data_IF_126129976722
#
_entry.id   IF_126129976722
#
_cell.length_a   1.000
_cell.length_b   1.000
_cell.length_c   1.000
_cell.angle_alpha   90.00
_cell.angle_beta   90.00
_cell.angle_gamma   90.00
#
_symmetry.space_group_name_H-M   'P 1'
#
loop_
_entity.id
_entity.type
_entity.pdbx_description
1 polymer ?
#
# COMPACT_ATOMS: atom_id res chain seq x y z
N UNK A 1 15.81 2.68 -10.38
CA UNK A 1 16.26 3.20 -8.60
C UNK A 1 17.48 3.92 -8.97
N UNK A 2 17.63 5.48 -8.25
CA UNK A 2 18.12 5.94 -8.51
C UNK A 2 18.30 6.61 -6.86
N UNK A 3 19.54 5.48 -6.54
CA UNK A 3 20.05 5.89 -4.81
C UNK A 3 21.16 7.26 -4.56
N UNK A 4 20.31 8.13 -5.13
CA UNK A 4 21.45 9.49 -4.62
C UNK A 4 20.33 9.73 -3.50
N UNK A 5 21.34 9.59 -2.02
CA UNK A 5 20.87 10.03 -0.58
C UNK A 5 20.81 11.24 -0.85
N UNK A 6 19.65 12.10 -0.42
CA UNK A 6 19.67 13.88 -0.21
C UNK A 6 20.70 14.44 0.70
N UNK A 7 21.40 15.07 0.77
CA UNK A 7 21.78 16.04 1.92
C UNK A 7 21.39 15.97 3.29
N UNK A 8 20.34 15.69 3.58
CA UNK A 8 19.83 15.50 5.14
C UNK A 8 20.27 13.98 5.60
N UNK A 9 19.79 13.27 4.07
CA UNK A 9 19.83 11.61 4.89
C UNK A 9 21.35 11.56 4.64
N UNK A 10 22.09 12.02 4.12
CA UNK A 10 24.05 12.31 4.23
C UNK A 10 24.22 12.88 5.53
N UNK A 11 23.77 14.00 5.98
CA UNK A 11 23.95 14.25 7.15
C UNK A 11 24.05 13.33 8.04
N UNK A 12 22.36 12.71 8.09
CA UNK A 12 22.61 11.66 9.66
C UNK A 12 23.37 10.59 9.50
N UNK A 13 23.60 10.11 8.16
CA UNK A 13 24.64 8.71 8.09
C UNK A 13 26.28 8.87 8.29
N UNK A 14 26.57 10.43 8.02
CA UNK A 14 27.79 10.63 8.52
C UNK A 14 27.66 11.41 10.02
N UNK A 15 26.68 11.44 10.79
CA UNK A 15 26.36 11.77 12.05
C UNK A 15 26.90 10.21 13.26
N UNK A 16 26.10 9.43 11.75
CA UNK A 16 25.91 7.81 12.76
C UNK A 16 27.50 7.30 12.37
N UNK A 17 28.15 7.11 11.36
CA UNK A 17 29.42 7.17 10.85
C UNK A 17 30.33 7.70 12.21
N UNK A 18 30.32 8.68 12.69
CA UNK A 18 31.03 9.49 13.36
C UNK A 18 31.11 9.67 14.77
N UNK A 19 30.20 8.74 15.63
CA UNK A 19 29.49 8.06 16.32
C UNK A 19 29.03 9.21 17.49
N UNK A 20 28.33 10.12 16.60
CA UNK A 20 27.91 11.65 17.36
C UNK A 20 26.14 11.64 17.53
N UNK A 21 25.48 10.19 17.82
CA UNK A 21 24.12 10.12 17.47
C UNK A 21 24.14 9.94 19.48
N UNK A 22 23.69 10.98 19.97
CA UNK A 22 23.52 10.37 21.35
C UNK A 22 21.87 9.48 21.33
N UNK A 23 21.75 8.62 22.41
CA UNK A 23 20.63 7.83 22.20
C UNK A 23 19.32 8.96 23.20
N UNK A 24 18.57 8.87 22.68
CA UNK A 24 17.16 9.18 23.65
C UNK A 24 17.21 9.09 25.17
N UNK A 25 16.99 10.31 25.86
CA UNK A 25 17.18 9.59 27.65
C UNK A 25 15.49 8.49 28.29
N UNK A 26 15.09 8.67 27.12
CA UNK A 26 14.07 7.22 27.39
C UNK A 26 13.48 6.53 26.39
N UNK A 27 14.71 5.38 25.62
CA UNK A 27 14.45 4.77 24.97
C UNK A 27 13.72 3.56 24.76
N UNK A 28 13.35 3.12 25.69
CA UNK A 28 12.31 1.92 26.22
C UNK A 28 10.87 2.38 25.87
N UNK A 29 10.55 3.72 26.05
CA UNK A 29 8.88 4.97 26.03
C UNK A 29 9.10 5.03 24.09
N UNK A 30 10.12 5.60 23.92
CA UNK A 30 10.17 5.91 22.60
C UNK A 30 9.87 4.59 21.60
N UNK A 31 10.70 3.59 21.68
CA UNK A 31 10.97 2.14 21.46
C UNK A 31 9.33 2.10 21.30
N UNK A 32 8.52 1.57 22.48
CA UNK A 32 7.13 1.42 22.50
C UNK A 32 6.42 2.41 21.70
N UNK A 33 6.71 3.85 21.96
CA UNK A 33 5.50 4.46 20.78
C UNK A 33 5.78 4.53 19.94
N UNK A 34 6.92 4.15 18.86
CA UNK A 34 7.80 3.78 17.90
C UNK A 34 6.51 2.49 17.07
N UNK A 35 6.90 1.27 18.21
CA UNK A 35 5.99 0.07 17.62
C UNK A 35 4.54 0.02 17.75
N UNK A 36 4.25 0.85 18.34
CA UNK A 36 2.76 1.30 18.72
C UNK A 36 2.49 2.05 17.15
N UNK A 37 2.79 3.15 16.89
CA UNK A 37 3.02 3.90 15.76
C UNK A 37 3.05 3.29 14.68
N UNK A 38 3.63 2.00 13.97
CA UNK A 38 4.01 1.37 13.18
C UNK A 38 3.08 0.20 13.50
N UNK A 39 2.31 -0.36 14.53
CA UNK A 39 1.29 -1.11 14.42
C UNK A 39 0.10 -0.65 14.01
N UNK A 40 -0.49 0.49 14.39
CA UNK A 40 -1.27 1.20 14.33
C UNK A 40 -1.53 1.98 13.23
N UNK A 41 -0.47 2.47 12.28
CA UNK A 41 -0.75 2.64 10.90
C UNK A 41 -1.08 1.88 9.51
N UNK A 42 -0.28 0.58 10.27
CA UNK A 42 -0.64 -0.88 9.32
C UNK A 42 -1.99 -1.12 9.26
N UNK A 43 -2.89 -0.80 11.00
CA UNK A 43 -4.11 -1.16 11.07
C UNK A 43 -4.78 -0.13 10.93
N UNK A 44 -4.79 0.36 10.86
CA UNK A 44 -6.55 1.95 10.33
C UNK A 44 -7.10 1.43 8.99
N UNK A 45 -8.01 0.77 9.27
CA UNK A 45 -8.61 0.79 7.74
C UNK A 45 -10.07 1.17 7.90
N UNK A 46 -10.36 1.90 6.80
CA UNK A 46 -11.67 2.50 6.48
C UNK A 46 -12.70 1.68 5.99
N UNK A 47 -14.15 1.72 6.08
CA UNK A 47 -15.01 0.89 5.80
C UNK A 47 -15.10 2.20 4.03
N UNK A 48 -15.64 1.97 3.14
CA UNK A 48 -16.06 2.66 2.23
C UNK A 48 -17.27 1.71 1.52
N UNK A 49 -18.66 2.53 1.09
CA UNK A 49 -19.48 1.90 0.83
C UNK A 49 -19.33 2.10 -0.76
N UNK A 50 -19.37 1.36 -1.80
CA UNK A 50 -19.32 1.41 -3.29
C UNK A 50 -20.72 0.91 -3.91
N UNK A 51 -21.38 1.79 -4.56
CA UNK A 51 -22.79 1.39 -5.45
C UNK A 51 -22.06 0.69 -6.88
N UNK A 52 -22.45 -0.69 -7.33
CA UNK A 52 -22.10 -1.08 -8.54
C UNK A 52 -23.37 -1.40 -9.25
N UNK A 53 -23.32 -1.46 -10.26
CA UNK A 53 -24.61 -1.84 -10.91
C UNK A 53 -24.71 -3.56 -10.75
N UNK A 54 -25.99 -4.05 -11.18
CA UNK A 54 -26.39 -5.69 -11.04
C UNK A 54 -25.48 -6.25 -11.88
N UNK A 55 -25.34 -5.42 -13.03
CA UNK A 55 -24.27 -6.22 -14.25
C UNK A 55 -22.76 -6.62 -13.84
N UNK A 56 -22.49 -5.15 -13.33
CA UNK A 56 -21.04 -5.37 -12.77
C UNK A 56 -20.43 -6.33 -11.27
N UNK A 57 -21.65 -6.19 -10.74
CA UNK A 57 -21.35 -6.78 -9.79
C UNK A 57 -21.48 -8.67 -9.74
N UNK A 58 -22.13 -8.56 -10.74
CA UNK A 58 -22.32 -10.28 -11.78
C UNK A 58 -21.09 -10.81 -12.11
N UNK A 59 -20.71 -9.89 -13.15
CA UNK A 59 -19.51 -9.85 -13.42
C UNK A 59 -18.43 -9.73 -12.54
N UNK A 60 -18.21 -9.18 -11.72
CA UNK A 60 -16.91 -9.09 -10.62
C UNK A 60 -17.22 -10.73 -9.83
N UNK A 61 -18.37 -10.89 -9.84
CA UNK A 61 -18.08 -12.29 -9.01
C UNK A 61 -17.95 -13.45 -9.72
N UNK A 62 -18.45 -13.14 -10.88
CA UNK A 62 -18.21 -14.85 -11.91
C UNK A 62 -16.64 -14.32 -12.00
N UNK A 63 -15.92 -13.37 -11.91
CA UNK A 63 -14.36 -13.50 -12.21
C UNK A 63 -13.89 -13.58 -10.65
N UNK A 64 -14.31 -13.62 -9.62
CA UNK A 64 -13.86 -13.79 -8.29
C UNK A 64 -13.48 -15.26 -7.81
N UNK A 65 -15.47 -16.33 -8.48
CA UNK A 65 -14.71 -17.54 -8.53
C UNK A 65 -13.77 -18.32 -9.83
N UNK A 66 -13.63 -17.47 -10.75
CA UNK A 66 -12.82 -17.80 -11.41
C UNK A 66 -10.98 -18.21 -11.13
N UNK A 67 -11.26 -16.96 -10.15
CA UNK A 67 -9.79 -16.60 -9.60
C UNK A 67 -9.50 -17.19 -8.03
N UNK A 68 -10.79 -18.47 -7.37
CA UNK A 68 -11.09 -18.84 -6.48
C UNK A 68 -10.93 -18.08 -5.01
N UNK A 69 -11.43 -17.04 -5.55
CA UNK A 69 -11.36 -15.46 -4.10
C UNK A 69 -12.64 -15.14 -4.08
N UNK A 70 -13.38 -14.56 -2.75
CA UNK A 70 -14.34 -13.67 -2.88
C UNK A 70 -14.19 -12.81 -3.76
N UNK A 71 -15.57 -12.35 -3.91
CA UNK A 71 -15.91 -10.98 -5.15
C UNK A 71 -15.13 -9.54 -4.09
N UNK A 72 -15.62 -9.36 -2.55
CA UNK A 72 -15.16 -8.50 -1.90
C UNK A 72 -13.44 -8.07 -2.20
N UNK A 73 -12.65 -9.64 -1.67
CA UNK A 73 -11.39 -10.09 -1.59
C UNK A 73 -10.84 -9.30 -3.48
N UNK A 74 -11.66 -9.69 -4.27
CA UNK A 74 -11.34 -9.02 -6.00
C UNK A 74 -11.32 -7.78 -5.88
N UNK A 75 -12.34 -7.82 -5.72
CA UNK A 75 -12.70 -5.80 -5.83
C UNK A 75 -11.07 -4.89 -4.91
N UNK A 76 -11.07 -5.34 -3.51
CA UNK A 76 -10.05 -5.03 -2.71
C UNK A 76 -9.06 -5.41 -3.49
N UNK A 77 -8.64 -6.14 -4.11
CA UNK A 77 -7.36 -6.12 -5.23
C UNK A 77 -7.15 -5.46 -6.26
N UNK A 78 -8.23 -5.28 -7.09
CA UNK A 78 -8.57 -4.24 -8.09
C UNK A 78 -8.37 -3.02 -7.86
N UNK A 79 -8.35 -2.55 -6.50
CA UNK A 79 -8.45 -1.38 -5.91
C UNK A 79 -7.20 -0.84 -5.90
N UNK A 80 -6.38 -1.78 -5.06
CA UNK A 80 -5.08 -1.65 -4.79
C UNK A 80 -4.09 -1.64 -5.97
N UNK A 81 -4.41 -2.45 -6.83
CA UNK A 81 -3.43 -2.70 -7.80
C UNK A 81 -3.49 -1.27 -8.79
N UNK A 82 -4.86 -0.77 -9.09
CA UNK A 82 -5.10 0.61 -9.49
C UNK A 82 -4.50 1.47 -8.91
N UNK A 83 -4.28 1.76 -7.37
CA UNK A 83 -3.84 2.76 -6.89
C UNK A 83 -2.19 2.33 -7.00
N UNK A 84 -1.55 1.44 -6.72
CA UNK A 84 -0.30 1.42 -7.12
C UNK A 84 0.34 1.12 -8.46
N UNK A 85 -0.94 1.31 -9.38
CA UNK A 85 -0.03 1.85 -11.04
C UNK A 85 0.48 0.17 -11.51
N UNK A 86 -0.03 -0.88 -11.01
CA UNK A 86 0.57 -2.37 -11.11
C UNK A 86 -0.89 -3.02 -12.12
N UNK A 87 -2.22 -2.09 -12.31
CA UNK A 87 -3.58 -2.47 -13.18
C UNK A 87 -3.08 -2.43 -14.39
N UNK A 88 -2.99 -2.75 -15.42
CA UNK A 88 -2.88 -2.45 -16.60
C UNK A 88 -4.19 -2.94 -17.46
N UNK A 89 -4.68 -1.94 -18.01
CA UNK A 89 -6.11 -1.43 -18.57
C UNK A 89 -5.52 -2.14 -20.40
N UNK A 90 -6.58 -3.36 -20.07
CA UNK A 90 -6.63 -3.56 -22.32
C UNK A 90 -7.58 -3.37 -22.23
N UNK A 91 -7.30 -2.42 -23.29
CA UNK A 91 -8.13 -1.66 -24.40
C UNK A 91 -8.50 -2.85 -25.14
N UNK A 92 -10.42 -2.85 -24.91
CA UNK A 92 -10.34 -3.58 -25.88
C UNK A 92 -11.08 -3.12 -27.18
N UNK A 93 -9.88 -3.55 -27.68
CA UNK A 93 -9.85 -3.01 -29.30
C UNK A 93 -11.29 -3.42 -29.84
N UNK A 94 -12.14 -2.62 -30.43
CA UNK A 94 -12.67 -2.43 -31.21
C UNK A 94 -12.39 -3.42 -32.25
N UNK A 95 -12.12 -4.46 -32.83
CA UNK A 95 -12.05 -5.30 -33.92
C UNK A 95 -13.57 -5.09 -34.61
N UNK A 96 -13.46 -3.40 -35.55
CA UNK A 96 -14.13 -3.49 -36.63
C UNK A 96 -14.30 -4.30 -37.38
N UNK A 97 -14.82 -5.17 -37.89
CA UNK A 97 -15.00 -5.93 -39.00
C UNK A 97 -16.25 -5.72 -40.24
#
# INVERSE_FOLDING_TARGET
MNDKLDSYEQEILAAFEQGKLKSVPNVEAELAAAREAAANTLAQRRQVDICLTEQDFDLASIRAVEDGIPCQTLLASIIHKYLSGRLVERRLQRRIV
#
